data_IF_104831917800
#
_entry.id   IF_104831917800
#
_cell.length_a   1.000
_cell.length_b   1.000
_cell.length_c   1.000
_cell.angle_alpha   90.00
_cell.angle_beta   90.00
_cell.angle_gamma   90.00
#
_symmetry.space_group_name_H-M   'P 1'
#
loop_
_entity.id
_entity.type
_entity.pdbx_description
1 polymer ?
#
# COMPACT_ATOMS: atom_id res chain seq x y z
N UNK A 1 5.94 25.85 -5.88
CA UNK A 1 7.22 24.68 -5.96
C UNK A 1 6.42 23.64 -6.72
N UNK A 2 7.43 23.34 -7.76
CA UNK A 2 7.21 22.24 -8.50
C UNK A 2 7.38 20.85 -7.54
N UNK A 3 6.27 20.15 -7.62
CA UNK A 3 6.39 18.88 -6.48
C UNK A 3 7.04 18.01 -7.19
N UNK A 4 7.84 17.19 -6.43
CA UNK A 4 9.34 16.70 -6.60
C UNK A 4 8.51 15.14 -7.12
N UNK A 5 7.58 14.73 -7.05
CA UNK A 5 7.30 13.42 -6.85
C UNK A 5 5.99 13.28 -8.16
N UNK A 6 5.30 14.40 -8.64
CA UNK A 6 4.82 14.15 -9.69
C UNK A 6 5.23 15.52 -10.89
N UNK A 7 5.31 15.26 -12.10
CA UNK A 7 5.63 16.36 -13.01
C UNK A 7 4.16 17.44 -13.01
N UNK A 8 3.32 17.20 -12.76
CA UNK A 8 2.09 17.86 -12.05
C UNK A 8 0.86 17.31 -11.00
N UNK A 9 0.12 17.47 -10.47
CA UNK A 9 -0.69 17.15 -9.78
C UNK A 9 -1.93 17.43 -10.67
N UNK A 10 -1.95 18.02 -11.63
CA UNK A 10 -3.21 18.90 -12.46
C UNK A 10 -3.51 17.99 -13.39
N UNK A 11 -2.26 17.02 -14.00
CA UNK A 11 -2.15 16.14 -15.42
C UNK A 11 -1.60 14.74 -14.93
N UNK A 12 -1.88 14.09 -15.86
CA UNK A 12 -1.94 12.51 -15.35
C UNK A 12 -0.60 12.09 -16.78
N UNK A 13 0.67 12.33 -15.64
CA UNK A 13 1.53 11.53 -16.46
C UNK A 13 2.57 10.51 -15.96
N UNK A 14 2.20 9.24 -16.52
CA UNK A 14 2.69 7.99 -15.73
C UNK A 14 4.17 8.00 -15.53
N UNK A 15 4.83 7.62 -14.37
CA UNK A 15 5.89 8.26 -13.74
C UNK A 15 6.66 6.59 -14.36
N UNK A 16 8.12 7.35 -15.24
CA UNK A 16 8.67 6.17 -16.18
C UNK A 16 9.80 5.88 -14.83
N UNK A 17 9.51 3.96 -15.08
CA UNK A 17 10.18 3.19 -14.52
C UNK A 17 11.08 2.42 -15.10
N UNK A 18 12.11 1.95 -14.68
CA UNK A 18 12.80 0.56 -15.10
C UNK A 18 11.67 -0.68 -15.23
N UNK A 19 11.92 -1.33 -15.94
CA UNK A 19 11.85 -2.85 -16.44
C UNK A 19 11.97 -3.63 -15.53
N UNK A 20 11.49 -4.32 -14.55
CA UNK A 20 11.49 -5.20 -12.90
C UNK A 20 11.06 -6.58 -13.85
N UNK A 21 11.38 -7.83 -14.65
CA UNK A 21 10.89 -8.49 -14.70
C UNK A 21 10.57 -9.56 -13.45
N UNK A 22 9.24 -10.31 -13.47
CA UNK A 22 8.98 -11.52 -12.27
C UNK A 22 8.48 -12.16 -13.25
N UNK A 23 9.48 -13.68 -13.37
CA UNK A 23 9.20 -14.16 -14.32
C UNK A 23 9.42 -14.12 -15.71
N UNK A 24 8.08 -14.41 -16.26
CA UNK A 24 7.39 -13.95 -17.48
C UNK A 24 6.74 -12.39 -17.34
N UNK A 25 6.62 -12.18 -16.76
CA UNK A 25 5.80 -10.91 -16.51
C UNK A 25 6.81 -9.52 -16.09
N UNK A 26 6.57 -8.69 -17.12
CA UNK A 26 7.09 -7.85 -17.05
C UNK A 26 6.49 -6.44 -16.10
N UNK A 27 7.34 -5.87 -14.79
CA UNK A 27 6.87 -4.90 -14.17
C UNK A 27 7.37 -3.43 -13.94
N UNK A 28 6.54 -2.07 -14.47
CA UNK A 28 7.33 -1.06 -14.79
C UNK A 28 7.33 -1.04 -16.65
N UNK A 29 8.65 0.14 -16.44
CA UNK A 29 8.85 0.70 -18.19
C UNK A 29 7.24 0.70 -18.73
N UNK A 30 7.39 -0.15 -19.90
CA UNK A 30 6.06 0.40 -20.57
C UNK A 30 4.82 -0.52 -20.61
N UNK A 31 5.06 -1.52 -19.97
CA UNK A 31 4.09 -2.68 -19.76
C UNK A 31 2.67 -2.04 -18.98
N UNK A 32 1.38 -2.29 -18.61
CA UNK A 32 0.66 -2.51 -17.90
C UNK A 32 0.46 -2.27 -16.96
N UNK A 33 -0.43 -1.89 -15.86
CA UNK A 33 0.09 -1.80 -14.17
C UNK A 33 -0.74 -2.86 -14.23
N UNK A 34 0.27 -4.18 -13.40
CA UNK A 34 -0.03 -5.39 -12.78
C UNK A 34 -1.03 -5.56 -11.93
N UNK A 35 -2.02 -6.11 -12.14
CA UNK A 35 -2.67 -6.83 -10.96
C UNK A 35 -2.46 -8.06 -10.27
N UNK A 36 -2.10 -8.16 -8.92
CA UNK A 36 -1.70 -9.05 -8.19
C UNK A 36 -2.66 -9.61 -7.00
N UNK A 37 -2.82 -10.32 -6.82
CA UNK A 37 -3.55 -11.05 -5.46
C UNK A 37 -2.96 -12.17 -4.51
N UNK A 38 -3.66 -12.32 -3.50
CA UNK A 38 -2.78 -13.40 -2.42
C UNK A 38 -3.87 -14.41 -2.15
N UNK A 39 -3.12 -15.62 -1.96
CA UNK A 39 -3.96 -16.52 -1.08
C UNK A 39 -4.32 -16.67 0.00
N UNK A 40 -5.28 -17.11 0.64
CA UNK A 40 -5.31 -17.19 1.94
C UNK A 40 -5.17 -18.64 2.30
N UNK A 41 -5.38 -19.56 1.70
CA UNK A 41 -5.09 -20.94 2.09
C UNK A 41 -3.70 -21.17 2.80
N UNK A 42 -3.49 -21.42 3.57
CA UNK A 42 -2.77 -22.18 4.28
C UNK A 42 -1.30 -23.01 3.67
N UNK A 43 -0.26 -22.36 3.23
CA UNK A 43 0.60 -22.67 2.43
C UNK A 43 1.45 -23.91 2.25
N UNK A 44 1.11 -24.62 3.77
CA UNK A 44 1.10 -26.30 4.05
C UNK A 44 0.31 -27.09 3.04
N UNK A 45 -0.85 -26.61 2.96
CA UNK A 45 -2.15 -27.50 1.87
C UNK A 45 -1.85 -27.20 0.62
N UNK A 46 -0.89 -27.78 0.07
CA UNK A 46 -0.46 -27.53 -1.39
C UNK A 46 -1.71 -27.76 -2.51
N UNK A 47 -2.54 -28.89 -2.37
CA UNK A 47 -4.02 -28.63 -3.10
C UNK A 47 -4.83 -27.12 -3.21
N UNK A 48 -5.02 -26.98 -1.81
CA UNK A 48 -5.80 -25.54 -1.00
C UNK A 48 -5.28 -24.68 -2.06
N UNK A 49 -3.80 -24.51 -1.59
CA UNK A 49 -3.24 -23.66 -2.40
C UNK A 49 -3.27 -23.31 -4.03
N UNK A 50 -3.13 -24.44 -4.57
CA UNK A 50 -2.93 -24.94 -6.11
C UNK A 50 -4.82 -24.69 -6.79
N UNK A 51 -5.84 -24.97 -6.20
CA UNK A 51 -6.90 -24.82 -6.57
C UNK A 51 -7.01 -23.10 -6.21
N UNK A 52 -6.92 -22.55 -4.90
CA UNK A 52 -7.00 -20.81 -4.90
C UNK A 52 -5.97 -20.18 -6.41
N UNK A 53 -4.87 -20.83 -6.41
CA UNK A 53 -4.20 -19.74 -7.22
C UNK A 53 -5.00 -19.81 -8.68
N UNK A 54 -5.59 -21.15 -9.07
CA UNK A 54 -5.87 -21.47 -10.35
C UNK A 54 -7.52 -20.68 -10.92
N UNK A 55 -8.09 -20.63 -9.39
CA UNK A 55 -8.90 -19.43 -9.23
C UNK A 55 -8.91 -17.97 -9.72
N UNK A 56 -7.50 -17.46 -8.69
CA UNK A 56 -6.91 -16.63 -9.43
C UNK A 56 -6.56 -16.08 -10.94
N UNK A 57 -5.69 -17.12 -11.25
CA UNK A 57 -5.00 -16.72 -12.67
C UNK A 57 -5.92 -17.26 -13.25
N UNK A 58 -7.48 -17.94 -13.45
CA UNK A 58 -8.69 -17.96 -14.69
C UNK A 58 -9.41 -16.02 -14.67
N UNK A 59 -9.88 -15.87 -12.81
CA UNK A 59 -9.96 -14.28 -12.84
C UNK A 59 -9.13 -12.90 -13.23
N UNK A 60 -7.68 -13.47 -13.98
CA UNK A 60 -7.22 -12.38 -14.73
C UNK A 60 -6.17 -11.99 -13.87
N UNK A 61 -5.80 -12.76 -12.63
CA UNK A 61 -4.39 -12.50 -11.67
C UNK A 61 -3.30 -12.81 -12.14
N UNK A 62 -2.57 -11.43 -12.76
CA UNK A 62 -1.08 -12.06 -13.67
C UNK A 62 0.25 -11.83 -12.33
N UNK A 63 0.43 -11.63 -11.44
CA UNK A 63 0.95 -12.00 -10.36
C UNK A 63 0.53 -12.72 -9.04
N UNK A 64 1.09 -14.01 -8.71
CA UNK A 64 0.43 -14.36 -6.59
C UNK A 64 1.03 -14.60 -6.40
N UNK A 65 0.63 -13.96 -5.02
CA UNK A 65 1.12 -13.90 -3.53
C UNK A 65 1.06 -15.08 -2.71
N UNK A 66 1.93 -16.03 -2.19
CA UNK A 66 1.63 -16.55 -1.06
C UNK A 66 2.80 -15.85 0.53
N UNK A 67 1.98 -16.38 1.49
CA UNK A 67 2.76 -16.24 2.78
C UNK A 67 3.98 -17.13 2.98
N UNK A 68 5.25 -17.18 3.30
CA UNK A 68 6.06 -18.11 3.49
C UNK A 68 6.80 -17.67 4.96
N UNK A 69 5.99 -17.81 6.10
CA UNK A 69 6.21 -17.27 7.53
C UNK A 69 7.71 -17.89 8.17
N UNK A 70 8.02 -19.72 7.61
CA UNK A 70 9.20 -20.38 8.27
C UNK A 70 9.41 -20.87 7.06
N UNK A 71 10.95 -21.67 7.24
CA UNK A 71 11.59 -22.34 6.27
C UNK A 71 10.78 -23.31 5.79
N UNK A 72 9.72 -23.85 6.57
CA UNK A 72 8.76 -25.14 6.41
C UNK A 72 7.35 -24.82 5.64
N UNK A 73 7.15 -23.51 5.69
CA UNK A 73 6.10 -22.83 4.77
C UNK A 73 7.05 -22.42 3.28
N UNK A 74 8.17 -21.75 3.18
CA UNK A 74 9.10 -21.52 2.53
C UNK A 74 9.01 -23.40 1.52
N UNK A 75 9.48 -24.57 2.09
CA UNK A 75 9.89 -25.58 1.55
C UNK A 75 8.49 -26.36 0.70
N UNK A 76 7.54 -26.33 1.14
CA UNK A 76 6.15 -26.39 0.16
C UNK A 76 5.92 -25.25 -0.87
N UNK A 77 6.31 -24.43 -1.20
CA UNK A 77 6.37 -23.70 -2.39
C UNK A 77 6.76 -24.65 -3.49
N UNK A 78 7.93 -25.77 -3.39
CA UNK A 78 8.56 -26.37 -4.42
C UNK A 78 7.18 -27.14 -4.63
N UNK A 79 6.46 -27.81 -3.94
CA UNK A 79 5.49 -28.76 -4.47
C UNK A 79 4.12 -27.81 -5.00
N UNK A 80 3.58 -26.71 -4.50
CA UNK A 80 2.69 -25.58 -5.17
C UNK A 80 3.14 -25.04 -6.52
N UNK A 81 4.19 -24.78 -6.78
CA UNK A 81 4.89 -23.96 -8.16
C UNK A 81 4.96 -25.65 -8.96
N UNK A 82 5.37 -26.49 -8.73
CA UNK A 82 5.28 -27.72 -9.45
C UNK A 82 4.01 -28.22 -9.77
N UNK A 83 3.20 -27.97 -9.05
CA UNK A 83 1.87 -28.98 -9.28
C UNK A 83 1.22 -27.33 -10.07
N UNK A 84 1.60 -26.26 -10.14
CA UNK A 84 1.08 -25.09 -10.56
C UNK A 84 1.37 -25.29 -12.48
N UNK A 85 2.66 -25.44 -12.36
CA UNK A 85 3.51 -25.84 -13.40
C UNK A 85 2.46 -27.04 -14.29
N UNK A 86 2.59 -28.18 -13.71
CA UNK A 86 1.82 -29.27 -13.96
C UNK A 86 0.37 -29.07 -14.56
N UNK A 87 -0.49 -28.14 -14.18
CA UNK A 87 -1.70 -27.76 -14.59
C UNK A 87 -1.92 -26.78 -15.59
N UNK A 88 -0.41 -26.45 -15.83
CA UNK A 88 -0.39 -25.48 -17.38
C UNK A 88 -0.80 -23.86 -16.50
N UNK A 89 -0.54 -23.54 -15.83
CA UNK A 89 -0.71 -22.50 -14.77
C UNK A 89 0.63 -21.72 -14.52
N UNK A 90 1.19 -20.67 -15.58
CA UNK A 90 2.24 -19.82 -15.37
C UNK A 90 2.60 -18.82 -14.75
N UNK A 91 1.45 -18.42 -14.04
CA UNK A 91 1.42 -17.18 -13.30
C UNK A 91 2.52 -17.32 -12.28
N UNK A 92 3.22 -15.78 -12.26
CA UNK A 92 4.74 -15.98 -11.51
C UNK A 92 4.36 -16.02 -10.14
N UNK A 93 4.91 -16.73 -8.98
CA UNK A 93 4.97 -16.74 -7.80
C UNK A 93 5.60 -15.81 -6.96
N UNK A 94 4.62 -14.98 -5.83
CA UNK A 94 5.60 -14.44 -4.67
C UNK A 94 5.78 -15.00 -3.27
N UNK A 95 6.42 -15.09 -2.83
CA UNK A 95 6.72 -15.53 -1.66
C UNK A 95 6.96 -13.88 -0.51
N UNK A 96 6.07 -14.13 0.38
CA UNK A 96 6.06 -12.96 1.10
C UNK A 96 6.50 -13.13 2.87
N UNK A 97 7.50 -13.21 2.77
CA UNK A 97 8.28 -13.53 4.22
C UNK A 97 8.51 -12.08 5.07
N UNK A 98 7.92 -12.53 6.59
CA UNK A 98 7.56 -11.89 7.12
C UNK A 98 8.79 -11.55 8.09
N UNK A 99 9.47 -12.93 8.73
CA UNK A 99 10.48 -12.17 9.91
C UNK A 99 11.98 -13.16 9.54
N UNK A 100 12.09 -14.32 8.70
CA UNK A 100 13.35 -14.88 8.89
C UNK A 100 14.17 -15.22 7.02
N UNK A 101 15.24 -14.48 7.24
CA UNK A 101 16.26 -14.79 6.42
C UNK A 101 16.60 -16.41 5.83
N UNK A 102 16.53 -17.04 6.58
CA UNK A 102 16.34 -18.68 5.93
C UNK A 102 15.21 -18.59 5.07
N UNK A 103 13.91 -18.41 6.00
CA UNK A 103 12.62 -18.96 4.91
C UNK A 103 12.62 -18.35 3.52
N UNK A 104 13.40 -16.74 3.59
CA UNK A 104 13.62 -15.90 2.36
C UNK A 104 14.33 -16.86 1.18
N UNK A 105 15.43 -17.37 1.60
CA UNK A 105 16.45 -18.11 1.17
C UNK A 105 15.52 -19.60 0.44
N UNK A 106 15.31 -20.48 1.09
CA UNK A 106 14.19 -21.19 0.84
C UNK A 106 13.37 -20.81 -0.50
N UNK A 107 12.71 -19.75 0.08
CA UNK A 107 11.75 -19.52 -0.98
C UNK A 107 11.97 -19.26 -2.52
N UNK A 108 13.17 -18.39 -2.27
CA UNK A 108 13.64 -17.72 -3.29
C UNK A 108 14.17 -18.91 -4.71
N UNK A 109 13.96 -20.51 -4.23
CA UNK A 109 14.22 -21.45 -5.24
C UNK A 109 13.84 -21.53 -5.84
N UNK A 110 12.23 -21.49 -5.51
CA UNK A 110 10.93 -21.98 -6.12
C UNK A 110 9.87 -20.86 -6.49
N UNK A 111 10.64 -19.70 -6.41
CA UNK A 111 9.58 -18.49 -6.73
C UNK A 111 9.89 -17.60 -7.72
N UNK A 112 9.18 -16.72 -8.34
CA UNK A 112 10.31 -15.63 -9.45
C UNK A 112 10.14 -14.66 -8.57
N UNK A 113 9.41 -14.21 -7.36
CA UNK A 113 9.75 -12.99 -6.49
C UNK A 113 9.23 -12.84 -5.11
N UNK A 114 10.69 -11.97 -3.95
CA UNK A 114 10.58 -12.36 -2.81
C UNK A 114 10.23 -11.52 -2.57
N UNK A 115 9.28 -10.98 -1.39
CA UNK A 115 8.42 -9.98 -0.65
C UNK A 115 9.54 -9.85 0.24
N UNK A 116 10.28 -9.06 1.09
CA UNK A 116 10.60 -8.64 2.14
C UNK A 116 10.20 -7.35 2.90
N UNK A 117 9.99 -7.45 4.54
CA UNK A 117 9.53 -6.70 5.32
C UNK A 117 10.71 -5.89 6.30
N UNK A 118 11.34 -4.80 5.58
CA UNK A 118 12.83 -3.89 6.47
C UNK A 118 12.88 -3.92 7.99
N UNK A 119 11.14 -3.91 8.24
CA UNK A 119 11.27 -3.66 9.31
C UNK A 119 10.81 -5.24 10.68
N UNK A 120 10.80 -6.13 10.58
CA UNK A 120 10.92 -7.64 10.65
C UNK A 120 11.84 -8.50 10.15
N UNK A 121 12.84 -8.05 8.83
CA UNK A 121 13.87 -9.26 8.44
C UNK A 121 14.29 -9.59 8.74
N UNK A 122 15.40 -8.80 9.54
CA UNK A 122 16.89 -8.33 10.53
C UNK A 122 16.55 -8.33 11.85
N UNK A 123 15.83 -7.01 11.96
CA UNK A 123 15.40 -6.42 13.07
C UNK A 123 14.68 -7.13 13.92
N UNK A 124 14.50 -7.62 15.47
CA UNK A 124 13.96 -7.82 15.78
C UNK A 124 13.84 -6.99 16.92
N UNK A 125 12.39 -6.25 16.47
CA UNK A 125 11.54 -5.72 17.62
C UNK A 125 11.58 -6.43 19.01
N UNK A 126 12.08 -5.65 19.66
CA UNK A 126 12.43 -5.86 21.13
C UNK A 126 11.11 -4.67 22.12
N UNK A 127 10.62 -3.91 21.51
CA UNK A 127 10.17 -2.53 21.57
C UNK A 127 10.79 -2.02 22.93
N UNK A 128 11.99 -2.17 22.92
CA UNK A 128 12.85 -0.92 23.77
C UNK A 128 13.13 0.55 23.22
N UNK A 129 12.35 1.59 23.95
CA UNK A 129 13.04 2.65 23.72
C UNK A 129 14.08 3.02 23.84
N UNK A 130 15.04 2.91 23.21
CA UNK A 130 16.88 3.26 23.11
C UNK A 130 17.42 3.92 21.99
N UNK A 131 18.03 4.92 22.78
CA UNK A 131 18.48 6.31 21.76
C UNK A 131 19.54 5.76 20.95
N UNK A 132 19.71 5.08 19.47
CA UNK A 132 20.79 4.61 19.20
C UNK A 132 22.12 5.64 18.58
N UNK A 133 22.69 6.12 19.46
CA UNK A 133 23.87 6.52 18.81
C UNK A 133 24.32 6.32 17.68
N UNK A 134 25.10 7.57 16.59
CA UNK A 134 25.07 7.21 15.20
C UNK A 134 26.49 6.01 14.97
N UNK A 135 27.13 5.52 16.18
CA UNK A 135 28.06 4.52 16.26
C UNK A 135 27.33 3.14 16.00
N UNK A 136 26.15 3.11 16.82
CA UNK A 136 25.63 2.25 17.00
C UNK A 136 24.38 1.51 15.88
N UNK A 137 23.75 3.01 15.19
CA UNK A 137 23.26 2.55 14.25
C UNK A 137 23.97 2.45 13.02
N UNK A 138 24.78 2.85 12.69
CA UNK A 138 26.21 2.02 11.53
C UNK A 138 26.32 0.42 11.80
N UNK A 139 26.84 0.11 13.05
CA UNK A 139 27.09 -1.53 13.62
C UNK A 139 25.64 -2.15 13.33
N UNK A 140 24.65 -1.82 13.21
CA UNK A 140 23.26 -2.11 12.83
C UNK A 140 23.63 -2.32 11.52
N UNK A 141 23.54 -1.29 10.94
CA UNK A 141 23.51 -1.60 9.15
C UNK A 141 24.79 -2.30 8.85
N UNK A 142 24.94 -2.51 9.14
CA UNK A 142 26.61 -3.24 8.72
C UNK A 142 26.11 -4.59 9.01
N UNK A 143 25.36 -4.99 10.17
CA UNK A 143 24.51 -6.21 10.20
C UNK A 143 23.90 -6.48 9.69
N UNK A 144 23.10 -5.59 9.09
CA UNK A 144 21.58 -5.62 8.05
C UNK A 144 22.53 -5.71 7.02
N UNK A 145 23.56 -5.30 6.49
CA UNK A 145 24.39 -5.60 5.09
C UNK A 145 24.71 -6.96 5.28
N UNK A 146 25.21 -8.03 6.17
CA UNK A 146 25.69 -8.52 6.45
C UNK A 146 24.40 -10.05 6.23
N UNK A 147 23.58 -9.96 6.97
CA UNK A 147 22.44 -10.99 6.41
C UNK A 147 21.32 -11.15 5.36
N UNK A 148 21.27 -9.48 4.68
CA UNK A 148 20.85 -9.24 3.14
C UNK A 148 21.49 -9.85 2.69
N UNK A 149 22.69 -9.71 2.32
CA UNK A 149 23.78 -9.83 1.30
C UNK A 149 23.59 -11.44 0.69
N UNK A 150 23.37 -12.56 1.36
CA UNK A 150 23.21 -13.66 1.14
C UNK A 150 22.07 -14.03 0.29
N UNK A 151 20.86 -13.64 0.61
CA UNK A 151 19.77 -13.50 -0.40
C UNK A 151 19.50 -12.51 -1.53
N UNK A 152 20.38 -11.34 -1.53
CA UNK A 152 20.57 -10.51 -3.02
C UNK A 152 21.36 -10.99 -3.76
N UNK A 153 22.61 -11.76 -3.54
CA UNK A 153 23.33 -12.35 -4.83
C UNK A 153 22.86 -13.19 -5.25
N UNK A 154 22.08 -14.57 -3.80
CA UNK A 154 21.40 -15.67 -4.83
C UNK A 154 19.84 -15.16 -5.85
N UNK A 155 19.32 -13.75 -5.37
CA UNK A 155 17.89 -13.46 -6.41
C UNK A 155 19.19 -12.88 -7.78
N UNK A 156 20.35 -12.32 -7.65
CA UNK A 156 20.76 -11.74 -8.50
C UNK A 156 21.79 -13.06 -9.66
N UNK A 157 21.99 -13.94 -9.19
CA UNK A 157 22.40 -14.75 -9.82
C UNK A 157 21.34 -16.07 -10.49
N UNK A 158 20.13 -16.06 -9.65
CA UNK A 158 18.89 -16.52 -10.37
C UNK A 158 17.86 -16.03 -11.27
N UNK A 159 17.93 -14.51 -11.37
CA UNK A 159 17.26 -13.59 -12.14
C UNK A 159 15.68 -13.80 -11.11
N UNK A 160 15.88 -13.71 -9.72
CA UNK A 160 14.42 -13.79 -9.02
C UNK A 160 14.67 -11.81 -8.68
N UNK A 161 13.32 -11.64 -8.49
CA UNK A 161 12.56 -10.06 -8.16
C UNK A 161 12.77 -10.01 -6.65
N UNK A 162 12.52 -8.61 -6.00
CA UNK A 162 12.79 -8.61 -5.08
C UNK A 162 11.73 -7.35 -4.49
N UNK A 163 10.79 -7.64 -3.34
CA UNK A 163 10.00 -6.19 -3.11
C UNK A 163 10.15 -5.88 -1.89
N UNK A 164 10.75 -4.91 -1.51
CA UNK A 164 11.06 -4.11 -0.73
C UNK A 164 9.87 -3.50 0.11
N UNK A 165 9.33 -3.92 0.78
CA UNK A 165 8.11 -3.54 0.97
C UNK A 165 7.64 -3.60 2.57
N UNK A 166 7.57 -1.91 2.99
CA UNK A 166 7.75 -0.88 4.63
C UNK A 166 6.02 -1.19 4.51
N UNK A 167 6.00 -1.50 5.94
CA UNK A 167 4.24 -0.82 6.39
C UNK A 167 4.51 -0.25 7.78
N UNK A 168 3.40 0.68 7.85
CA UNK A 168 3.33 1.20 9.00
C UNK A 168 3.01 0.63 10.13
N UNK A 169 3.44 0.76 11.33
CA UNK A 169 2.99 -0.09 12.35
C UNK A 169 4.57 -1.08 12.45
N UNK A 170 5.17 -1.43 11.24
CA UNK A 170 6.04 -2.69 11.03
C UNK A 170 7.34 -1.72 10.95
N UNK A 171 7.77 -0.89 12.02
CA UNK A 171 9.37 -0.42 11.37
C UNK A 171 10.32 -0.63 12.39
N UNK A 172 11.62 -1.15 12.02
CA UNK A 172 12.44 -1.97 13.28
C UNK A 172 12.76 -0.70 14.39
N UNK A 173 13.06 -0.91 15.41
CA UNK A 173 13.17 -0.45 16.94
C UNK A 173 14.50 1.08 16.44
N UNK A 174 15.47 0.57 15.55
CA UNK A 174 16.33 1.61 14.99
C UNK A 174 15.72 2.85 14.40
N UNK A 175 14.68 2.84 13.20
CA UNK A 175 14.00 3.24 12.24
C UNK A 175 12.75 4.10 13.59
N UNK A 176 12.35 3.56 14.54
CA UNK A 176 11.48 4.14 15.24
C UNK A 176 11.79 5.17 16.11
N UNK A 177 13.21 5.10 16.36
CA UNK A 177 13.82 5.56 17.36
C UNK A 177 14.50 6.89 16.37
N UNK A 178 14.60 6.72 15.29
CA UNK A 178 15.30 7.99 14.83
C UNK A 178 14.66 8.82 14.04
N UNK A 179 13.40 8.02 13.00
CA UNK A 179 12.42 9.02 11.97
C UNK A 179 11.01 9.01 13.15
N UNK A 180 10.48 7.85 13.92
CA UNK A 180 9.51 7.56 14.29
C UNK A 180 8.50 6.48 13.43
N UNK A 181 7.41 6.52 13.57
CA UNK A 181 6.12 5.52 13.04
C UNK A 181 5.58 6.82 11.39
N UNK A 182 6.51 7.19 10.68
CA UNK A 182 6.28 7.89 10.29
C UNK A 182 6.31 7.78 8.47
N UNK A 183 6.16 8.11 7.49
CA UNK A 183 6.41 8.07 6.55
C UNK A 183 7.72 8.30 5.72
N UNK A 184 8.04 9.50 6.59
CA UNK A 184 9.64 9.04 6.77
C UNK A 184 10.66 7.88 6.68
N UNK A 185 9.75 7.45 8.29
CA UNK A 185 11.14 6.27 8.51
C UNK A 185 10.62 4.99 7.88
N UNK A 186 9.18 5.53 6.82
CA UNK A 186 8.86 3.92 6.49
C UNK A 186 10.06 4.23 4.61
N UNK A 187 10.18 5.58 4.42
CA UNK A 187 10.73 5.37 3.17
C UNK A 187 12.34 5.33 3.44
N UNK A 188 13.29 5.95 4.35
CA UNK A 188 14.29 5.62 4.69
C UNK A 188 14.85 3.74 5.57
N UNK A 189 13.97 3.24 6.07
CA UNK A 189 14.09 1.94 6.24
C UNK A 189 13.80 1.14 4.46
N UNK A 190 13.10 1.54 3.68
CA UNK A 190 13.52 0.75 2.34
C UNK A 190 14.44 0.90 1.67
N UNK A 191 15.38 2.52 1.51
CA UNK A 191 16.30 2.95 1.07
C UNK A 191 17.19 2.47 1.52
N UNK A 192 17.62 2.77 3.04
CA UNK A 192 18.71 1.24 3.46
C UNK A 192 18.87 0.19 2.79
N UNK A 193 18.07 -1.00 2.75
CA UNK A 193 17.94 -2.04 1.84
C UNK A 193 18.29 -1.79 0.67
N UNK A 194 17.34 -1.21 -0.24
CA UNK A 194 17.92 -0.51 -1.73
C UNK A 194 19.15 -0.39 -1.83
N UNK A 195 20.31 0.35 -1.13
CA UNK A 195 21.40 0.88 -0.96
C UNK A 195 22.35 -0.55 -1.15
N UNK A 196 22.09 -1.22 -0.02
CA UNK A 196 22.35 -2.70 0.08
C UNK A 196 22.34 -3.35 -1.19
N UNK A 197 21.55 -3.90 -1.54
CA UNK A 197 20.92 -4.28 -2.91
C UNK A 197 21.82 -3.65 -4.31
N UNK A 198 21.65 -2.38 -4.38
CA UNK A 198 22.78 -1.49 -5.16
C UNK A 198 24.10 -1.52 -5.23
N UNK A 199 24.51 -1.58 -4.28
CA UNK A 199 25.75 -1.88 -3.86
C UNK A 199 26.74 -3.48 -4.35
N UNK A 200 25.50 -4.06 -4.64
CA UNK A 200 25.47 -5.31 -4.78
C UNK A 200 25.48 -6.06 -6.18
N UNK A 201 25.28 -4.43 -7.17
CA UNK A 201 24.93 -4.48 -8.68
C UNK A 201 23.61 -5.61 -8.82
N UNK A 202 22.47 -5.28 -7.87
CA UNK A 202 21.43 -5.73 -8.32
C UNK A 202 20.33 -4.60 -7.88
N UNK A 203 19.13 -5.19 -9.23
CA UNK A 203 18.53 -3.73 -9.44
C UNK A 203 17.02 -4.34 -10.00
N UNK A 204 16.60 -5.78 -9.74
CA UNK A 204 15.41 -6.32 -10.07
C UNK A 204 14.97 -5.98 -8.52
N UNK A 205 14.72 -4.89 -8.07
CA UNK A 205 13.83 -4.32 -7.28
C UNK A 205 12.25 -3.64 -7.71
N UNK A 206 11.03 -4.00 -6.56
CA UNK A 206 10.25 -3.03 -6.33
C UNK A 206 10.04 -2.84 -4.93
N UNK A 207 9.04 -1.35 -4.99
CA UNK A 207 9.01 -0.83 -3.35
C UNK A 207 7.47 -1.19 -3.52
N UNK A 208 7.05 -0.94 -2.06
CA UNK A 208 5.85 -0.91 -1.46
C UNK A 208 5.82 0.00 0.30
N UNK A 209 4.76 1.17 0.11
CA UNK A 209 4.57 1.38 1.48
C UNK A 209 3.32 1.79 1.97
N UNK A 210 2.77 0.75 2.60
CA UNK A 210 1.66 0.46 2.55
C UNK A 210 1.37 0.63 4.20
N UNK A 211 0.18 1.27 4.48
CA UNK A 211 -0.15 1.44 5.61
C UNK A 211 -1.90 1.53 5.82
N UNK A 212 -2.62 1.39 6.88
CA UNK A 212 -4.04 1.39 6.92
C UNK A 212 -4.46 2.58 6.88
N UNK A 213 -3.83 3.99 7.14
CA UNK A 213 -4.83 4.95 7.02
C UNK A 213 -3.88 5.56 5.70
N UNK A 214 -4.85 5.85 4.84
CA UNK A 214 -4.99 5.95 3.26
C UNK A 214 -3.56 7.72 3.13
N UNK A 215 -4.30 8.37 3.66
CA UNK A 215 -3.39 9.79 4.23
C UNK A 215 -2.00 9.79 4.04
N UNK A 216 -1.49 8.66 5.66
CA UNK A 216 -0.17 8.50 5.76
C UNK A 216 0.31 7.51 4.42
N UNK A 217 -0.19 6.57 4.01
CA UNK A 217 0.11 5.71 2.47
C UNK A 217 0.56 6.50 1.39
N UNK A 218 -0.21 7.34 0.95
CA UNK A 218 -0.12 8.30 -0.01
C UNK A 218 0.96 9.58 0.34
N UNK A 219 1.37 9.42 1.63
CA UNK A 219 2.12 10.62 2.02
C UNK A 219 3.75 10.10 1.61
N UNK A 220 3.50 8.43 2.16
CA UNK A 220 4.76 7.82 2.26
C UNK A 220 5.66 7.35 0.62
N UNK A 221 4.19 7.18 -0.05
CA UNK A 221 4.49 6.85 -1.63
C UNK A 221 5.03 8.09 -2.19
N UNK A 222 4.67 9.10 -2.14
CA UNK A 222 5.12 10.18 -2.82
C UNK A 222 6.51 10.74 -2.40
N UNK A 223 6.46 10.69 -0.84
CA UNK A 223 8.35 10.87 -0.32
C UNK A 223 9.13 9.74 -1.08
N UNK A 224 8.58 8.94 -1.39
CA UNK A 224 9.09 7.47 -1.91
C UNK A 224 10.42 8.50 -3.24
N UNK A 225 9.13 8.65 -3.88
CA UNK A 225 8.91 8.81 -5.13
C UNK A 225 10.02 10.10 -5.21
N UNK A 226 9.78 10.98 -4.80
CA UNK A 226 10.71 12.43 -4.25
C UNK A 226 12.26 11.55 -3.99
N UNK A 227 12.36 11.44 -3.11
CA UNK A 227 13.65 10.32 -2.57
C UNK A 227 14.45 9.80 -3.79
N UNK A 228 13.56 9.04 -4.32
CA UNK A 228 14.62 8.59 -5.54
C UNK A 228 14.64 9.54 -6.29
N UNK A 229 14.35 10.54 -7.17
CA UNK A 229 14.44 11.35 -8.06
C UNK A 229 15.67 12.39 -7.42
N UNK A 230 15.74 12.83 -6.07
CA UNK A 230 16.71 12.99 -5.59
C UNK A 230 17.83 12.49 -5.00
N UNK A 231 17.75 10.78 -5.25
CA UNK A 231 18.71 9.78 -5.29
C UNK A 231 19.40 9.55 -6.96
N UNK A 232 18.85 9.90 -8.13
CA UNK A 232 19.23 10.12 -9.40
C UNK A 232 18.53 9.32 -10.06
N UNK A 233 18.48 9.54 -11.40
CA UNK A 233 17.52 9.01 -12.22
C UNK A 233 17.48 7.59 -12.46
N UNK A 234 18.81 7.24 -11.97
CA UNK A 234 18.77 5.57 -11.89
C UNK A 234 17.83 4.84 -10.77
N UNK A 235 17.14 5.49 -9.61
CA UNK A 235 16.79 5.32 -8.75
C UNK A 235 15.07 5.40 -9.16
N UNK A 236 14.82 5.08 -10.55
CA UNK A 236 13.70 4.90 -11.51
C UNK A 236 12.57 3.47 -10.97
N UNK A 237 12.89 2.81 -9.89
CA UNK A 237 12.25 1.29 -9.47
C UNK A 237 10.89 1.59 -9.49
N UNK A 238 10.02 0.37 -10.29
CA UNK A 238 8.94 -0.16 -10.54
C UNK A 238 8.06 0.33 -8.89
N UNK A 239 6.69 0.27 -8.57
CA UNK A 239 6.03 0.64 -7.44
C UNK A 239 4.69 -0.23 -7.23
N UNK A 240 4.60 -1.31 -7.02
CA UNK A 240 3.53 -1.81 -6.01
C UNK A 240 2.77 -1.35 -5.36
N UNK A 241 1.33 -0.52 -5.57
CA UNK A 241 0.55 0.12 -4.31
C UNK A 241 -0.53 -0.74 -3.78
N UNK A 242 -0.98 -0.82 -2.64
CA UNK A 242 -1.75 -1.28 -1.43
C UNK A 242 -2.22 -0.87 -0.54
N UNK A 243 -3.51 -0.81 -0.16
CA UNK A 243 -3.82 -0.52 1.30
C UNK A 243 -3.93 -1.65 1.95
N UNK A 244 -2.64 -1.73 3.37
CA UNK A 244 -3.65 -2.82 4.30
C UNK A 244 -5.07 -2.66 5.17
N UNK A 245 -5.63 -3.45 5.30
CA UNK A 245 -6.75 -3.63 6.06
C UNK A 245 -7.74 -2.77 5.89
N UNK A 246 -8.08 -2.93 4.07
CA UNK A 246 -8.90 -1.72 3.92
C UNK A 246 -10.67 -2.45 4.48
N UNK A 247 -10.98 -3.56 4.88
CA UNK A 247 -11.80 -3.45 5.05
C UNK A 247 -12.74 -4.44 4.14
N UNK A 248 -13.88 -4.84 4.22
CA UNK A 248 -14.59 -5.88 2.79
C UNK A 248 -15.94 -4.70 2.61
N UNK A 249 -16.69 -5.14 1.51
CA UNK A 249 -17.34 -4.49 1.16
C UNK A 249 -17.38 -3.53 0.21
N UNK A 250 -18.36 -2.32 0.37
CA UNK A 250 -17.95 -1.08 -0.39
C UNK A 250 -17.36 0.03 0.49
N UNK A 251 -16.93 -0.21 1.72
CA UNK A 251 -16.05 0.86 2.39
C UNK A 251 -14.97 0.13 2.45
N UNK A 252 -14.16 -0.97 1.86
CA UNK A 252 -12.70 -1.36 1.47
C UNK A 252 -12.57 -1.16 -0.04
N UNK A 253 -13.82 -1.31 -0.98
CA UNK A 253 -13.48 -0.77 -2.36
C UNK A 253 -13.47 0.73 -2.29
N UNK A 254 -13.76 1.83 -1.81
CA UNK A 254 -13.79 3.12 -1.73
C UNK A 254 -12.43 3.52 -0.74
N UNK A 255 -12.24 2.99 0.47
CA UNK A 255 -10.82 3.16 1.06
C UNK A 255 -9.80 2.54 0.23
N UNK A 256 -9.95 1.62 -1.18
CA UNK A 256 -9.13 1.34 -1.72
C UNK A 256 -8.25 2.10 -3.01
N UNK A 257 -9.96 2.60 -3.35
CA UNK A 257 -9.61 3.77 -4.19
C UNK A 257 -9.59 4.96 -4.10
N UNK A 258 -9.75 5.21 -3.06
CA UNK A 258 -9.10 6.99 -2.15
C UNK A 258 -7.78 6.71 -2.33
N UNK A 259 -7.04 5.54 -1.48
CA UNK A 259 -5.78 5.01 -1.64
C UNK A 259 -4.57 4.79 -3.19
N UNK A 260 -5.09 4.05 -3.23
CA UNK A 260 -4.20 3.49 -5.09
C UNK A 260 -4.69 4.54 -5.92
N UNK A 261 -6.13 4.96 -6.12
CA UNK A 261 -6.47 6.04 -7.03
C UNK A 261 -5.39 7.20 -7.34
N UNK A 262 -5.27 7.49 -5.79
CA UNK A 262 -5.04 9.14 -5.46
C UNK A 262 -3.46 8.95 -6.32
N UNK A 263 -2.51 7.88 -5.76
CA UNK A 263 -1.75 7.69 -6.63
C UNK A 263 -1.27 6.99 -8.02
N UNK A 264 -2.02 6.64 -8.04
CA UNK A 264 -2.40 6.20 -10.11
C UNK A 264 -2.72 7.88 -11.06
N UNK A 265 -3.65 8.71 -10.29
CA UNK A 265 -3.43 9.95 -10.54
C UNK A 265 -2.35 10.63 -10.61
N UNK A 266 -1.40 10.45 -9.60
CA UNK A 266 -0.22 11.04 -9.73
C UNK A 266 1.16 10.31 -10.77
N UNK A 267 -0.06 9.38 -11.09
CA UNK A 267 1.15 8.61 -12.13
C UNK A 267 2.11 7.69 -11.20
N UNK A 268 2.04 7.77 -10.24
CA UNK A 268 2.46 6.69 -9.42
C UNK A 268 1.80 5.36 -9.31
N UNK A 269 2.40 4.15 -9.77
CA UNK A 269 2.10 2.49 -9.34
C UNK A 269 1.92 1.72 -10.93
N UNK A 270 2.93 0.56 -10.78
CA UNK A 270 3.59 -0.30 -11.85
C UNK A 270 2.62 -1.43 -11.72
N UNK A 271 2.45 -1.85 -10.70
CA UNK A 271 1.62 -2.98 -9.70
C UNK A 271 0.85 -2.76 -8.68
N UNK A 272 -0.43 -3.22 -8.50
CA UNK A 272 -1.40 -2.95 -7.14
C UNK A 272 -2.22 -4.07 -7.07
N UNK A 273 -2.48 -4.37 -5.91
CA UNK A 273 -3.44 -5.21 -4.90
C UNK A 273 -4.21 -4.63 -3.95
N UNK A 274 -5.53 -4.77 -4.48
CA UNK A 274 -6.85 -4.60 -3.35
C UNK A 274 -6.58 -5.83 -2.12
N UNK A 275 -7.22 -5.39 -1.00
CA UNK A 275 -6.78 -6.37 -0.11
C UNK A 275 -8.34 -5.96 0.33
N UNK A 276 -9.17 -6.63 0.37
CA UNK A 276 -10.64 -7.21 1.03
C UNK A 276 -11.11 -8.06 2.16
N UNK A 277 -11.71 -8.16 2.89
CA UNK A 277 -11.93 -8.92 3.92
C UNK A 277 -13.06 -10.38 3.21
N UNK A 278 -12.85 -10.65 1.91
CA UNK A 278 -13.28 -11.01 0.75
C UNK A 278 -12.62 -12.51 0.34
N UNK A 279 -13.21 -13.27 -0.27
CA UNK A 279 -11.79 -14.60 -1.16
C UNK A 279 -11.26 -13.27 -2.05
N UNK A 280 -10.20 -14.06 -2.20
CA UNK A 280 -9.10 -12.77 -2.63
C UNK A 280 -9.45 -13.13 -4.15
N UNK A 281 -9.99 -13.60 -5.02
CA UNK A 281 -10.68 -13.61 -6.61
C UNK A 281 -11.61 -12.49 -6.29
N UNK A 282 -12.54 -11.93 -5.76
CA UNK A 282 -13.23 -10.80 -5.89
C UNK A 282 -12.32 -9.58 -5.70
N UNK A 283 -10.79 -9.40 -5.26
CA UNK A 283 -10.09 -9.17 -5.33
C UNK A 283 -9.87 -8.06 -6.37
N UNK A 284 -9.75 -9.22 -7.66
CA UNK A 284 -9.15 -8.96 -8.91
C UNK A 284 -10.15 -7.99 -9.93
N UNK A 285 -11.38 -7.94 -9.95
CA UNK A 285 -12.17 -7.26 -10.53
C UNK A 285 -12.24 -5.73 -10.19
N UNK A 286 -12.11 -6.03 -9.08
CA UNK A 286 -11.55 -4.61 -8.34
C UNK A 286 -10.39 -3.97 -8.44
N UNK A 287 -9.11 -4.64 -8.84
CA UNK A 287 -8.14 -3.71 -9.07
C UNK A 287 -7.85 -3.71 -10.35
N UNK A 288 -8.42 -4.29 -11.28
CA UNK A 288 -8.83 -3.66 -13.15
C UNK A 288 -9.24 -2.65 -13.06
N UNK A 289 -10.86 -2.16 -12.26
CA UNK A 289 -11.33 -1.47 -12.28
C UNK A 289 -10.46 -0.09 -11.89
N UNK A 290 -9.91 -0.08 -10.65
CA UNK A 290 -8.71 0.97 -9.83
C UNK A 290 -7.84 1.12 -11.43
N UNK A 291 -7.20 0.39 -12.23
CA UNK A 291 -6.48 0.01 -13.25
C UNK A 291 -6.94 1.02 -14.42
N UNK A 292 -7.47 0.05 -14.94
CA UNK A 292 -7.82 0.56 -16.19
C UNK A 292 -7.79 2.16 -16.81
N UNK A 293 -8.73 2.97 -15.94
CA UNK A 293 -8.10 4.43 -16.42
C UNK A 293 -7.14 4.66 -16.46
N UNK A 294 -5.90 4.19 -16.49
CA UNK A 294 -4.60 4.70 -15.92
C UNK A 294 -3.25 3.71 -17.08
N UNK A 295 -4.16 2.75 -17.62
CA UNK A 295 -3.35 1.31 -18.49
C UNK A 295 -2.74 2.45 -20.08
N UNK A 296 -1.55 2.22 -20.02
CA UNK A 296 -1.47 2.53 -21.37
C UNK A 296 -2.50 2.57 -22.63
N UNK A 297 -2.76 3.80 -23.03
CA UNK A 297 -3.57 4.06 -23.91
C UNK A 297 -3.28 4.51 -25.15
N UNK A 298 -3.72 4.40 -26.28
CA UNK A 298 -3.13 5.39 -27.71
C UNK A 298 -3.92 6.94 -27.68
N UNK A 299 -3.91 6.98 -26.48
CA UNK A 299 -5.12 8.44 -26.60
C UNK A 299 -4.07 9.65 -26.65
N UNK A 300 -4.45 10.10 -27.99
CA UNK A 300 -3.98 11.83 -28.22
C UNK A 300 -4.23 12.59 -27.00
N UNK A 301 -3.05 12.76 -26.13
CA UNK A 301 -3.27 13.69 -24.87
C UNK A 301 -2.84 15.04 -25.85
N UNK A 302 -4.15 15.92 -26.44
CA UNK A 302 -4.25 16.96 -26.72
C UNK A 302 -4.06 17.71 -25.72
N UNK A 303 -2.72 18.98 -25.11
CA UNK A 303 -2.55 19.51 -24.26
C UNK A 303 -3.33 20.80 -24.26
N UNK A 304 -4.20 20.61 -23.48
CA UNK A 304 -5.63 21.80 -22.91
C UNK A 304 -4.39 22.31 -21.68
N UNK A 305 -3.84 23.63 -22.02
CA UNK A 305 -2.79 24.50 -21.38
C UNK A 305 -3.91 25.48 -20.68
N UNK A 306 -3.94 24.64 -19.49
CA UNK A 306 -4.11 25.25 -17.93
C UNK A 306 -3.43 25.88 -17.20
N UNK A 307 -3.63 27.22 -16.11
CA UNK A 307 -2.16 27.73 -15.55
C UNK A 307 -2.09 26.71 -14.71
N UNK A 308 -1.60 26.07 -13.75
CA UNK A 308 -1.60 25.09 -13.09
C UNK A 308 -1.21 26.32 -11.78
N UNK A 309 -2.18 26.25 -10.73
CA UNK A 309 -2.39 26.89 -9.54
C UNK A 309 -1.12 26.33 -8.75
N UNK A 310 -0.50 27.41 -7.82
CA UNK A 310 0.27 26.97 -6.70
C UNK A 310 -0.94 25.52 -5.37
N UNK A 311 -0.09 24.89 -5.09
CA UNK A 311 -0.33 23.68 -3.99
C UNK A 311 -0.32 24.60 -2.47
N UNK A 312 -1.64 25.04 -2.08
CA UNK A 312 -1.97 25.57 -0.71
C UNK A 312 -0.78 25.04 0.52
N UNK A 313 -0.61 23.42 0.25
CA UNK A 313 -0.08 22.89 1.14
C UNK A 313 0.41 22.01 0.85
N UNK A 314 1.55 21.21 1.66
CA UNK A 314 2.91 20.46 1.43
C UNK A 314 2.01 18.83 1.11
N UNK A 315 2.15 18.33 -0.12
CA UNK A 315 1.78 16.79 -0.61
C UNK A 315 2.84 16.10 -0.08
N UNK A 316 3.77 16.09 0.48
CA UNK A 316 4.75 15.28 0.81
C UNK A 316 4.13 14.86 2.61
N UNK A 317 4.22 15.68 3.34
CA UNK A 317 3.37 15.83 4.45
C UNK A 317 2.17 15.52 5.10
N UNK A 318 1.77 14.47 5.49
CA UNK A 318 0.71 14.41 6.14
C UNK A 318 0.43 15.39 7.75
N UNK A 319 -0.26 16.57 7.62
CA UNK A 319 -1.00 17.43 8.70
C UNK A 319 -2.43 16.87 8.33
N UNK A 320 -3.03 16.93 9.87
CA UNK A 320 -4.16 16.87 10.08
C UNK A 320 -4.16 18.47 10.01
N UNK A 321 -5.71 18.57 9.13
CA UNK A 321 -5.98 20.43 9.19
C UNK A 321 -6.60 20.68 10.56
N UNK A 322 -5.85 21.97 11.29
CA UNK A 322 -6.84 22.56 12.21
C UNK A 322 -8.06 23.13 11.85
N UNK A 323 -9.09 22.62 12.18
CA UNK A 323 -10.17 23.39 11.79
C UNK A 323 -10.71 24.40 12.87
N UNK A 324 -11.29 25.67 12.74
CA UNK A 324 -11.79 26.15 14.00
C UNK A 324 -13.20 25.71 14.53
N UNK A 325 -13.00 25.97 15.80
CA UNK A 325 -14.43 25.42 16.31
C UNK A 325 -15.76 25.94 15.61
N UNK A 326 -16.98 25.76 15.22
CA UNK A 326 -18.14 26.25 15.19
C UNK A 326 -18.94 25.49 16.11
N UNK A 327 -20.22 26.77 16.39
CA UNK A 327 -21.30 26.27 16.81
C UNK A 327 -22.56 26.17 15.78
N UNK A 328 -23.26 25.11 15.59
CA UNK A 328 -24.40 24.48 15.03
C UNK A 328 -25.24 23.98 16.07
N UNK A 329 -26.33 25.00 16.00
CA UNK A 329 -27.43 24.53 17.00
C UNK A 329 -27.29 23.33 18.75
N UNK A 330 -26.60 24.19 18.86
CA UNK A 330 -25.81 23.13 20.32
C UNK A 330 -24.72 22.28 20.20
N UNK A 331 -24.41 22.10 18.99
CA UNK A 331 -23.56 21.17 18.53
C UNK A 331 -22.06 21.66 17.99
N UNK A 332 -21.32 21.41 18.57
CA UNK A 332 -19.71 21.37 18.23
C UNK A 332 -19.38 20.77 17.11
N UNK A 333 -18.68 21.58 16.32
CA UNK A 333 -18.32 21.29 14.72
C UNK A 333 -16.85 21.36 14.87
N UNK A 334 -15.66 20.84 14.47
CA UNK A 334 -14.62 21.56 13.75
C UNK A 334 -13.59 20.93 15.05
N UNK A 335 -12.33 21.32 14.68
CA UNK A 335 -11.31 21.09 15.94
C UNK A 335 -11.35 19.99 15.89
N UNK A 336 -11.32 19.27 17.75
CA UNK A 336 -11.20 17.83 17.52
C UNK A 336 -12.48 16.99 17.75
N UNK A 337 -13.46 18.22 17.39
CA UNK A 337 -15.11 17.06 17.64
C UNK A 337 -14.95 16.37 16.72
N UNK A 338 -15.72 15.32 17.17
CA UNK A 338 -16.26 13.81 16.25
C UNK A 338 -16.59 14.55 14.72
N UNK A 339 -16.34 13.77 13.42
CA UNK A 339 -16.88 14.12 12.38
C UNK A 339 -18.44 14.14 12.30
N UNK A 340 -19.34 15.04 11.91
CA UNK A 340 -20.77 14.72 12.11
C UNK A 340 -21.20 15.05 10.81
N UNK A 341 -22.28 13.82 10.31
CA UNK A 341 -22.79 13.62 9.03
C UNK A 341 -24.03 14.44 9.16
N UNK A 342 -24.40 14.85 8.13
CA UNK A 342 -25.41 15.85 7.47
C UNK A 342 -25.92 15.17 6.47
N UNK A 343 -27.63 14.74 6.96
CA UNK A 343 -28.56 13.94 6.01
C UNK A 343 -29.71 14.30 5.82
N UNK A 344 -30.56 14.47 4.78
CA UNK A 344 -31.48 14.77 4.27
C UNK A 344 -32.75 14.55 5.21
N UNK A 345 -33.96 14.71 5.57
CA UNK A 345 -34.98 13.88 6.33
C UNK A 345 -35.20 12.61 5.75
N UNK A 346 -35.04 12.43 4.59
CA UNK A 346 -35.71 11.43 4.76
C UNK A 346 -34.65 9.72 4.87
N UNK A 347 -33.43 10.51 4.84
CA UNK A 347 -31.82 9.84 5.28
C UNK A 347 -32.40 9.26 7.15
N UNK A 348 -32.46 10.89 7.52
CA UNK A 348 -32.64 10.85 9.41
C UNK A 348 -34.21 9.63 9.59
N UNK A 349 -35.16 9.80 8.90
CA UNK A 349 -36.10 8.85 9.15
C UNK A 349 -35.56 7.23 9.22
N UNK A 350 -34.67 7.32 8.02
CA UNK A 350 -34.03 5.76 7.29
C UNK A 350 -33.16 5.07 8.59
N UNK A 351 -32.15 6.27 9.64
CA UNK A 351 -31.27 5.61 10.39
C UNK A 351 -31.93 5.73 11.70
N UNK A 352 -33.55 6.11 12.11
CA UNK A 352 -33.83 6.08 13.33
C UNK A 352 -34.66 4.18 13.49
N UNK A 353 -34.73 3.73 12.77
CA UNK A 353 -34.92 1.87 12.22
C UNK A 353 -33.64 1.47 12.71
N UNK A 354 -32.60 1.83 11.98
CA UNK A 354 -31.13 0.98 12.55
C UNK A 354 -30.97 1.96 13.74
N UNK A 355 -30.67 1.03 14.90
CA UNK A 355 -30.14 1.58 16.23
C UNK A 355 -28.26 1.47 16.21
N UNK A 356 -27.78 2.30 15.20
CA UNK A 356 -26.50 2.52 15.61
C UNK A 356 -26.66 4.10 15.15
N UNK A 357 -25.68 4.45 16.66
CA UNK A 357 -25.54 6.29 17.04
C UNK A 357 -24.35 6.67 16.12
N UNK A 358 -24.62 7.67 14.85
CA UNK A 358 -23.77 8.71 14.22
C UNK A 358 -24.62 10.01 14.90
N UNK A 359 -24.01 10.46 15.14
CA UNK A 359 -24.52 12.29 15.41
C UNK A 359 -24.87 12.87 14.06
N UNK A 360 -25.98 12.95 13.70
CA UNK A 360 -26.66 13.10 12.79
C UNK A 360 -27.09 14.92 12.83
N UNK A 361 -26.91 15.65 11.55
CA UNK A 361 -27.10 16.90 11.14
C UNK A 361 -28.49 16.86 10.11
N UNK A 362 -29.29 16.92 10.88
CA UNK A 362 -30.75 17.06 9.32
C UNK A 362 -30.75 18.36 8.91
N UNK A 363 -30.36 17.74 7.71
CA UNK A 363 -31.17 19.23 6.59
C UNK A 363 -31.98 18.97 5.57
N UNK A 364 -33.09 19.79 6.27
CA UNK A 364 -34.24 20.25 5.64
C UNK A 364 -33.76 20.57 4.25
N UNK A 365 -34.63 19.97 2.67
CA UNK A 365 -35.30 20.35 2.04
C UNK A 365 -34.80 21.83 0.76
N UNK A 366 -35.05 21.96 -0.35
CA UNK A 366 -34.49 23.07 -0.89
C UNK A 366 -34.22 24.08 -1.09
N UNK A 367 -34.83 24.52 0.12
CA UNK A 367 -34.76 26.00 0.99
C UNK A 367 -34.56 25.80 2.50
N UNK A 368 -33.17 26.57 2.19
CA UNK A 368 -32.25 26.88 3.41
C UNK A 368 -33.29 27.71 4.05
N UNK A 369 -34.05 27.37 5.39
CA UNK A 369 -34.81 27.75 6.70
C UNK A 369 -34.04 27.54 8.20
N UNK A 370 -32.48 27.65 8.18
CA UNK A 370 -31.41 27.46 8.86
C UNK A 370 -32.86 27.39 10.12
N UNK A 371 -33.28 28.75 10.58
CA UNK A 371 -33.92 28.81 12.13
C UNK A 371 -35.07 27.92 12.52
N UNK A 372 -35.77 26.85 11.38
CA UNK A 372 -36.87 26.04 11.57
C UNK A 372 -36.53 24.75 12.19
N UNK A 373 -35.00 24.66 11.76
CA UNK A 373 -34.61 22.88 12.40
C UNK A 373 -34.56 23.16 13.60
N UNK A 374 -34.07 24.18 14.36
CA UNK A 374 -33.75 23.58 15.76
C UNK A 374 -34.41 23.24 16.73
N UNK A 375 -35.93 22.45 16.30
CA UNK A 375 -36.57 21.79 17.48
C UNK A 375 -36.05 20.38 17.51
N UNK A 376 -35.22 19.46 16.20
CA UNK A 376 -35.40 18.31 16.31
C UNK A 376 -34.07 17.35 15.96
N UNK A 377 -32.83 18.23 16.31
CA UNK A 377 -31.94 18.09 16.69
C UNK A 377 -31.67 17.21 18.16
N UNK A 378 -31.65 15.40 18.18
CA UNK A 378 -31.44 14.88 18.67
C UNK A 378 -29.76 14.47 19.08
N UNK A 379 -29.10 14.67 20.69
CA UNK A 379 -27.95 14.06 20.88
C UNK A 379 -28.44 12.36 20.86
N UNK A 380 -27.97 11.76 19.83
CA UNK A 380 -27.72 10.59 20.10
C UNK A 380 -26.66 9.76 20.78
N UNK A 381 -26.89 9.93 22.35
CA UNK A 381 -25.81 9.68 23.47
C UNK A 381 -25.89 7.50 23.53
N UNK A 382 -24.79 6.93 22.58
CA UNK A 382 -24.02 6.00 22.85
C UNK A 382 -23.12 5.43 21.70
N UNK A 383 -21.69 6.08 21.81
CA UNK A 383 -21.40 5.15 20.59
C UNK A 383 -20.31 4.02 21.36
N UNK A 384 -20.86 2.92 20.96
CA UNK A 384 -19.87 1.92 21.04
C UNK A 384 -18.33 1.62 20.84
N UNK A 385 -17.52 1.93 21.64
CA UNK A 385 -15.77 1.73 20.81
C UNK A 385 -16.03 0.78 20.12
N UNK A 386 -15.79 0.95 18.79
CA UNK A 386 -15.38 -0.05 17.97
C UNK A 386 -13.37 -0.38 18.65
N UNK A 387 -13.25 -1.22 19.05
CA UNK A 387 -12.04 -1.71 19.07
C UNK A 387 -11.22 -1.42 17.44
N UNK A 388 -9.67 -0.40 17.78
CA UNK A 388 -9.06 -0.21 16.83
C UNK A 388 -8.33 -1.32 16.65
#
# INVERSE_FOLDING_TARGET
MQSSYCPSPYRYTRRVTREVMVGNVGVGGSNPIRIQSMLTSDTRDTDACVKEALELAEAGCEIIRLTAQTKAYAANLENIARELRAAGCHVPLVADIHFKPDAAMEAAKWVEKIRINPGNFVDKKKFEVREYSDAEYREELDRLREEFTPLVLFCREHGRAMRIGSNHGSLSDRILNRFGDTPEGMVESAIEFAQIARDLDYHSLVFSMKASNVKVMVAAYRLLVERMNALGPDWNYPIHLGVTEAGGGEDGRIKSAVGIGSLLTDGIGDTLRVSLTEDAVREVPVAYRLSNPFQPSERSDDPVSFPEPELSYDPLKFSKRQGGLAMCYGVRLGWEQPVRVAVPDAGFYALQTEREAMAVIMVCGNTVNFPQLLGSVRPLTKIGRAHV
#
